data_IF_040025169373
#
_entry.id   IF_040025169373
#
_cell.length_a   1.000
_cell.length_b   1.000
_cell.length_c   1.000
_cell.angle_alpha   90.00
_cell.angle_beta   90.00
_cell.angle_gamma   90.00
#
_symmetry.space_group_name_H-M   'P 1'
#
loop_
_entity.id
_entity.type
_entity.pdbx_description
1 polymer ?
#
# COMPACT_ATOMS: atom_id res chain seq x y z
N UNK A 1 -28.53 38.63 14.80
CA UNK A 1 -28.58 38.55 13.46
C UNK A 1 -27.87 37.27 13.54
N UNK A 2 -28.91 36.25 13.01
CA UNK A 2 -28.47 34.93 12.19
C UNK A 2 -26.89 34.60 11.30
N UNK A 3 -25.94 34.21 11.77
CA UNK A 3 -25.30 33.45 10.50
C UNK A 3 -25.76 32.15 10.47
N UNK A 4 -26.28 31.86 9.26
CA UNK A 4 -26.85 30.36 8.98
C UNK A 4 -25.79 29.95 8.76
N UNK A 5 -26.01 28.53 9.88
CA UNK A 5 -24.54 27.61 9.98
C UNK A 5 -25.13 26.48 8.79
N UNK A 6 -24.35 26.84 7.71
CA UNK A 6 -24.17 26.10 6.18
C UNK A 6 -23.10 25.38 6.56
N UNK A 7 -22.92 24.31 7.04
CA UNK A 7 -21.67 22.67 7.04
C UNK A 7 -21.51 22.65 5.46
N UNK A 8 -20.98 23.65 4.93
CA UNK A 8 -20.73 22.89 3.57
C UNK A 8 -20.10 21.89 4.03
N UNK A 9 -20.53 20.70 3.12
CA UNK A 9 -19.77 19.07 3.29
C UNK A 9 -18.72 19.06 1.75
N UNK A 10 -17.92 20.02 2.20
CA UNK A 10 -16.85 20.08 0.77
C UNK A 10 -15.87 18.85 0.59
N UNK A 11 -15.71 18.70 -0.61
CA UNK A 11 -15.23 17.48 -1.05
C UNK A 11 -14.06 16.47 -0.16
N UNK A 12 -13.31 17.26 0.12
CA UNK A 12 -12.73 16.61 1.18
C UNK A 12 -13.01 16.47 2.64
N UNK A 13 -14.41 16.92 3.04
CA UNK A 13 -15.07 16.28 4.22
C UNK A 13 -15.89 15.14 3.66
N UNK A 14 -16.86 14.78 2.58
CA UNK A 14 -17.31 13.66 1.85
C UNK A 14 -15.64 12.56 2.08
N UNK A 15 -14.90 13.06 1.22
CA UNK A 15 -14.03 11.82 0.78
C UNK A 15 -13.59 11.43 2.54
N UNK A 16 -13.09 12.07 3.45
CA UNK A 16 -12.80 11.62 5.04
C UNK A 16 -13.69 10.85 5.67
N UNK A 17 -14.97 11.23 5.46
CA UNK A 17 -16.32 10.66 6.18
C UNK A 17 -16.40 9.33 5.39
N UNK A 18 -15.73 9.39 4.11
CA UNK A 18 -16.11 7.92 3.58
C UNK A 18 -15.32 6.65 3.75
N UNK A 19 -14.00 7.28 4.10
CA UNK A 19 -12.85 6.77 4.28
C UNK A 19 -12.95 5.70 5.89
N UNK A 20 -13.24 6.50 6.43
CA UNK A 20 -13.48 6.21 8.46
C UNK A 20 -14.39 5.18 8.20
N UNK A 21 -15.64 5.46 7.39
CA UNK A 21 -16.90 4.67 7.15
C UNK A 21 -16.77 3.52 6.72
N UNK A 22 -16.57 3.28 5.72
CA UNK A 22 -16.11 2.22 4.47
C UNK A 22 -15.75 0.65 5.70
N UNK A 23 -16.40 -0.13 5.55
CA UNK A 23 -16.36 -1.27 6.30
C UNK A 23 -16.50 -2.76 5.13
N UNK A 24 -15.58 -3.94 5.68
CA UNK A 24 -15.64 -4.77 4.99
C UNK A 24 -16.77 -5.74 4.16
N UNK A 25 -17.78 -5.40 5.14
CA UNK A 25 -19.18 -5.68 4.98
C UNK A 25 -20.11 -5.19 3.71
N UNK A 26 -19.33 -3.53 3.25
CA UNK A 26 -19.92 -3.54 2.02
C UNK A 26 -19.15 -3.78 0.86
N UNK A 27 -18.10 -4.80 0.84
CA UNK A 27 -17.52 -5.19 -0.74
C UNK A 27 -18.09 -6.36 -0.79
N UNK A 28 -18.45 -5.77 -2.27
CA UNK A 28 -18.96 -7.37 -3.11
C UNK A 28 -17.78 -8.29 -3.17
N UNK A 29 -18.25 -9.79 -3.33
CA UNK A 29 -18.00 -11.09 -3.34
C UNK A 29 -16.96 -10.69 -4.71
N UNK A 30 -16.73 -9.98 -5.27
CA UNK A 30 -16.49 -9.93 -6.61
C UNK A 30 -15.12 -9.02 -6.20
N UNK A 31 -15.67 -7.47 -5.93
CA UNK A 31 -14.49 -6.75 -5.20
C UNK A 31 -13.52 -7.81 -4.13
N UNK A 32 -13.83 -8.55 -3.27
CA UNK A 32 -13.02 -9.21 -2.78
C UNK A 32 -11.49 -10.22 -3.38
N UNK A 33 -12.36 -10.74 -4.26
CA UNK A 33 -11.94 -11.77 -5.04
C UNK A 33 -10.29 -11.14 -6.08
N UNK A 34 -11.29 -9.86 -6.67
CA UNK A 34 -10.93 -9.08 -7.46
C UNK A 34 -9.19 -8.40 -6.79
N UNK A 35 -9.68 -8.12 -5.18
CA UNK A 35 -8.10 -7.46 -4.83
C UNK A 35 -7.27 -8.90 -4.33
N UNK A 36 -8.01 -9.68 -4.28
CA UNK A 36 -7.02 -11.14 -3.85
C UNK A 36 -6.33 -11.27 -5.23
N UNK A 37 -6.51 -11.24 -6.09
CA UNK A 37 -5.95 -11.04 -7.60
C UNK A 37 -4.77 -9.73 -7.77
N UNK A 38 -5.01 -8.95 -7.14
CA UNK A 38 -4.19 -7.84 -7.20
C UNK A 38 -2.92 -8.14 -6.42
N UNK A 39 -3.50 -8.40 -4.90
CA UNK A 39 -2.54 -8.90 -4.07
C UNK A 39 -1.45 -10.07 -4.48
N UNK A 40 -1.55 -10.59 -5.52
CA UNK A 40 -0.91 -11.59 -5.17
C UNK A 40 -0.32 -11.47 -6.98
N UNK A 41 -0.63 -10.32 -7.82
CA UNK A 41 0.30 -10.19 -9.00
C UNK A 41 1.35 -8.88 -8.28
N UNK A 42 0.94 -8.58 -7.48
CA UNK A 42 1.44 -7.27 -6.43
C UNK A 42 3.16 -7.93 -6.11
N UNK A 43 2.51 -8.66 -5.53
CA UNK A 43 3.74 -10.06 -4.98
C UNK A 43 4.63 -10.57 -5.82
N UNK A 44 4.00 -11.20 -6.85
CA UNK A 44 4.84 -11.22 -8.02
C UNK A 44 5.80 -10.70 -8.34
N UNK A 45 5.49 -9.03 -8.86
CA UNK A 45 6.31 -8.33 -9.62
C UNK A 45 6.98 -7.82 -8.43
N UNK A 46 6.75 -7.60 -7.18
CA UNK A 46 7.81 -7.14 -5.98
C UNK A 46 8.79 -8.47 -6.13
N UNK A 47 8.37 -9.70 -6.13
CA UNK A 47 9.76 -10.83 -5.93
C UNK A 47 10.56 -10.47 -7.62
N UNK A 48 9.74 -9.97 -8.69
CA UNK A 48 10.40 -9.91 -10.51
C UNK A 48 11.10 -8.75 -9.98
N UNK A 49 11.01 -7.88 -9.22
CA UNK A 49 12.12 -6.76 -9.14
C UNK A 49 12.96 -6.53 -8.04
N UNK A 50 12.69 -7.81 -7.41
CA UNK A 50 13.69 -7.53 -5.61
C UNK A 50 15.29 -7.63 -5.77
N UNK A 51 16.09 -7.93 -7.72
CA UNK A 51 17.08 -7.86 -7.22
C UNK A 51 17.49 -6.82 -8.24
N UNK A 52 16.70 -5.59 -8.91
CA UNK A 52 17.19 -4.63 -9.44
C UNK A 52 17.93 -3.93 -8.59
N UNK A 53 18.78 -3.02 -9.34
CA UNK A 53 19.70 -2.06 -8.55
C UNK A 53 19.25 -1.38 -7.87
N UNK A 54 18.36 -0.42 -8.31
CA UNK A 54 17.32 0.31 -7.43
C UNK A 54 16.67 0.39 -6.10
N UNK A 55 16.49 -1.12 -6.00
CA UNK A 55 15.83 -1.77 -4.78
C UNK A 55 17.07 -2.45 -3.92
N UNK A 56 18.10 -2.35 -4.44
CA UNK A 56 19.22 -2.99 -3.75
C UNK A 56 19.76 -1.65 -2.93
N UNK A 57 19.63 -0.57 -3.87
CA UNK A 57 20.26 0.81 -2.96
C UNK A 57 19.05 0.98 -1.63
N UNK A 58 17.95 1.25 -1.85
CA UNK A 58 17.16 1.40 -1.05
C UNK A 58 16.90 0.17 -0.02
N UNK A 59 17.22 -1.02 -0.10
CA UNK A 59 17.46 -1.89 0.95
C UNK A 59 19.01 -1.12 1.78
N UNK A 60 19.83 -1.06 1.36
CA UNK A 60 20.58 -0.02 1.90
C UNK A 60 20.57 0.92 2.66
N UNK A 61 19.64 1.17 2.62
CA UNK A 61 18.95 2.39 3.61
C UNK A 61 18.35 2.01 4.96
N UNK A 62 17.10 0.60 4.63
CA UNK A 62 17.43 -0.07 5.67
C UNK A 62 18.47 -0.57 6.91
N UNK A 63 19.68 -1.16 6.20
CA UNK A 63 20.62 -2.03 6.68
C UNK A 63 21.04 -0.78 7.32
N UNK A 64 21.10 0.59 6.91
CA UNK A 64 22.18 1.51 7.25
C UNK A 64 21.83 2.35 8.48
N UNK A 65 20.05 2.14 8.04
CA UNK A 65 18.97 3.07 9.44
C UNK A 65 18.05 2.75 9.97
N UNK A 66 17.94 1.53 9.47
CA UNK A 66 17.14 0.31 10.23
C UNK A 66 17.10 0.16 11.69
N UNK A 67 15.79 0.79 12.53
CA UNK A 67 16.18 0.47 14.10
C UNK A 67 15.02 -0.31 14.95
N UNK A 68 14.04 -0.88 13.90
CA UNK A 68 12.95 -1.29 14.29
C UNK A 68 12.85 -2.08 13.67
N UNK A 69 12.54 -3.75 13.61
CA UNK A 69 11.97 -4.47 12.53
C UNK A 69 10.67 -4.81 12.70
N UNK A 70 9.74 -4.05 12.62
CA UNK A 70 8.05 -3.83 12.61
C UNK A 70 7.30 -4.25 11.62
N UNK A 71 8.33 -4.34 10.66
CA UNK A 71 7.48 -4.51 9.27
C UNK A 71 8.37 -5.59 8.18
N UNK A 72 7.89 -6.41 7.28
CA UNK A 72 8.85 -7.16 6.73
C UNK A 72 8.79 -6.69 5.17
N UNK A 73 10.13 -6.80 4.42
CA UNK A 73 10.44 -6.36 3.01
C UNK A 73 10.07 -7.61 2.58
N UNK A 74 9.30 -7.87 1.87
CA UNK A 74 8.60 -9.26 1.27
C UNK A 74 9.41 -10.00 0.73
N UNK A 75 10.29 -9.50 -0.57
CA UNK A 75 10.98 -10.26 -1.42
C UNK A 75 12.45 -10.47 -1.47
N UNK A 76 12.88 -10.01 0.50
CA UNK A 76 14.09 -9.69 0.68
C UNK A 76 14.27 -10.77 1.76
N UNK A 77 13.64 -11.40 2.06
CA UNK A 77 13.38 -12.05 3.62
C UNK A 77 13.87 -10.99 4.85
N UNK A 78 14.17 -9.69 4.85
CA UNK A 78 14.45 -8.50 5.84
C UNK A 78 13.01 -8.18 6.56
N UNK A 79 13.30 -7.58 7.65
CA UNK A 79 12.32 -6.60 8.61
C UNK A 79 13.26 -5.08 8.52
N UNK A 80 12.29 -4.48 8.71
CA UNK A 80 12.61 -3.09 8.83
C UNK A 80 11.49 -1.72 9.45
N UNK A 81 12.16 -0.88 9.50
CA UNK A 81 10.87 0.07 10.46
C UNK A 81 9.61 0.13 9.50
N UNK A 82 8.09 0.27 9.38
CA UNK A 82 7.10 0.54 8.66
C UNK A 82 7.65 1.53 7.39
N UNK A 83 8.15 2.66 7.79
CA UNK A 83 8.23 3.70 6.69
C UNK A 83 8.88 2.85 4.83
N UNK A 84 9.99 2.03 6.31
CA UNK A 84 11.44 1.62 4.93
C UNK A 84 10.85 0.40 4.30
N UNK A 85 9.61 -0.24 5.08
CA UNK A 85 9.06 -1.80 4.27
C UNK A 85 8.20 -1.19 3.70
N UNK A 86 7.47 -0.38 3.45
CA UNK A 86 7.06 0.28 2.42
C UNK A 86 7.25 0.81 1.12
N UNK A 87 8.79 1.27 1.32
CA UNK A 87 9.51 2.17 1.12
C UNK A 87 9.86 1.28 -0.31
N UNK A 88 10.35 -0.13 0.43
CA UNK A 88 11.33 -0.83 -0.34
C UNK A 88 10.15 -2.05 -1.04
N UNK A 89 9.41 -2.35 -0.35
CA UNK A 89 8.27 -2.79 -0.98
C UNK A 89 7.99 -2.78 -2.70
N UNK A 90 7.27 -1.25 -2.57
CA UNK A 90 6.66 -0.31 -3.41
C UNK A 90 7.83 -0.36 -4.67
N UNK A 91 8.40 0.55 -4.94
CA UNK A 91 10.31 0.08 -5.50
C UNK A 91 10.58 -1.34 -6.11
N UNK A 92 10.07 -2.51 -5.40
CA UNK A 92 10.35 -3.74 -5.80
C UNK A 92 9.38 -4.35 -6.82
N UNK A 93 8.12 -3.52 -6.43
CA UNK A 93 6.96 -4.36 -7.44
C UNK A 93 6.58 -3.53 -8.17
N UNK A 94 7.27 -2.25 -8.09
CA UNK A 94 7.35 -1.32 -9.61
C UNK A 94 8.57 -1.26 -10.79
N UNK A 95 9.54 -1.48 -10.15
CA UNK A 95 10.58 -1.39 -10.99
C UNK A 95 10.47 -2.36 -12.55
N UNK A 96 10.17 -3.42 -12.25
CA UNK A 96 9.79 -4.11 -13.64
C UNK A 96 8.83 -3.41 -14.39
N UNK A 97 8.12 -2.71 -14.29
CA UNK A 97 6.82 -2.69 -14.88
C UNK A 97 6.17 -3.20 -15.35
N UNK A 98 5.61 -4.77 -14.47
CA UNK A 98 4.89 -5.75 -14.97
C UNK A 98 3.43 -5.44 -13.72
N UNK A 99 3.30 -4.69 -13.12
CA UNK A 99 2.62 -4.38 -12.19
C UNK A 99 1.26 -3.78 -12.32
N UNK A 100 -0.17 -4.25 -12.03
CA UNK A 100 -1.39 -3.81 -11.98
C UNK A 100 -1.49 -2.28 -12.44
N UNK A 101 -2.07 -1.96 -14.12
CA UNK A 101 -2.89 -0.34 -14.60
C UNK A 101 -4.10 -0.36 -14.58
N UNK A 102 -4.89 0.71 -13.92
CA UNK A 102 -5.92 1.16 -14.20
C UNK A 102 -5.70 1.90 -15.40
N UNK A 103 -5.97 1.84 -16.41
CA UNK A 103 -5.96 2.54 -17.95
C UNK A 103 -6.90 3.81 -17.80
N UNK A 104 -8.10 3.88 -17.32
CA UNK A 104 -8.40 5.42 -17.21
C UNK A 104 -7.60 6.44 -16.95
N UNK A 105 -7.00 5.95 -15.32
CA UNK A 105 -6.15 6.91 -14.63
C UNK A 105 -5.24 7.05 -14.79
N UNK A 106 -4.66 6.26 -15.81
CA UNK A 106 -3.03 5.76 -16.19
C UNK A 106 -2.42 5.72 -14.78
N UNK A 107 -2.66 4.71 -14.08
CA UNK A 107 -2.74 4.84 -12.57
C UNK A 107 -1.93 2.89 -12.30
N UNK A 108 -0.81 2.81 -11.38
CA UNK A 108 -0.68 1.59 -10.58
C UNK A 108 -0.99 1.77 -9.60
N UNK A 109 -2.28 1.31 -9.01
CA UNK A 109 -2.69 1.76 -7.60
C UNK A 109 -1.95 0.34 -6.73
N UNK A 110 -1.97 -1.01 -7.13
CA UNK A 110 -1.54 -1.78 -6.29
C UNK A 110 0.19 -1.80 -5.36
N UNK A 111 0.98 -1.36 -6.51
CA UNK A 111 2.81 -0.74 -6.52
C UNK A 111 2.23 0.56 -5.67
N UNK A 112 1.39 1.56 -5.02
CA UNK A 112 1.55 2.63 -4.30
C UNK A 112 0.36 2.21 -3.07
N UNK A 113 -0.46 1.76 -3.13
CA UNK A 113 -1.06 1.05 -2.13
C UNK A 113 -1.00 -0.27 -0.83
N UNK A 114 -0.64 -1.16 -2.20
CA UNK A 114 -0.32 -2.48 -1.23
C UNK A 114 1.10 -2.28 -0.29
N UNK A 115 1.72 -1.51 -0.46
CA UNK A 115 3.69 -1.87 0.05
C UNK A 115 3.18 -1.04 1.58
N UNK A 116 2.17 0.20 1.97
CA UNK A 116 2.23 0.83 3.03
C UNK A 116 0.69 -0.03 4.08
N UNK A 117 -0.05 -0.40 3.08
CA UNK A 117 -0.86 -1.41 4.02
C UNK A 117 -0.44 -2.55 4.56
N UNK A 118 0.55 -3.19 3.80
CA UNK A 118 0.89 -4.56 4.27
C UNK A 118 1.87 -4.26 5.49
N UNK A 119 3.20 -3.42 5.49
CA UNK A 119 3.91 -2.58 6.32
C UNK A 119 3.33 -2.09 7.39
N UNK A 120 1.75 -1.28 7.34
CA UNK A 120 1.20 -0.98 8.43
C UNK A 120 0.51 -2.00 9.10
N UNK A 121 -0.50 -2.87 8.24
CA UNK A 121 -1.01 -4.03 9.18
C UNK A 121 0.19 -5.34 9.49
N UNK A 122 1.17 -5.42 9.17
CA UNK A 122 1.99 -6.47 10.11
C UNK A 122 2.37 -5.76 11.15
N UNK A 123 2.64 -4.08 11.08
CA UNK A 123 3.32 -3.73 12.56
C UNK A 123 2.31 -3.29 13.61
N UNK A 124 0.50 -2.97 13.35
CA UNK A 124 -0.56 -2.68 13.98
C UNK A 124 -0.91 -4.63 14.15
N UNK A 125 -0.28 -5.39 13.81
CA UNK A 125 -1.40 -6.69 14.07
C UNK A 125 -2.42 -6.97 13.60
N UNK A 126 -3.17 -6.45 12.35
CA UNK A 126 -4.39 -6.40 11.96
C UNK A 126 -4.72 -7.72 11.38
N UNK A 127 -5.66 -7.77 11.00
CA UNK A 127 -6.20 -9.01 9.58
C UNK A 127 -6.08 -8.43 8.62
N UNK A 128 -6.59 -9.45 7.29
CA UNK A 128 -6.56 -9.61 6.10
C UNK A 128 -8.33 -8.92 6.16
N UNK A 129 -9.38 -8.10 7.21
CA UNK A 129 -10.02 -8.06 7.07
C UNK A 129 -10.17 -6.21 7.43
#
# INVERSE_FOLDING_TARGET
MCRDNVKMDNISRKFARFSVQVRFEALSAEQVENLKLFILDWIGSAYAGSKERPVKIMSGLVKAFGRTPDSTIIPLNLKGPCLFAALVNGASSHVVEMDDLHRESVLHPAAAILPAVFAAAEREKVSGR
#
